data_IF_055125808572
#
_entry.id   IF_055125808572
#
_cell.length_a   1.000
_cell.length_b   1.000
_cell.length_c   1.000
_cell.angle_alpha   90.00
_cell.angle_beta   90.00
_cell.angle_gamma   90.00
#
_symmetry.space_group_name_H-M   'P 1'
#
loop_
_entity.id
_entity.type
_entity.pdbx_description
1 polymer ?
#
# COMPACT_ATOMS: atom_id res chain seq x y z
N UNK A 1 -72.81 -15.39 -38.29
CA UNK A 1 -71.20 -15.90 -39.19
C UNK A 1 -70.17 -14.91 -39.16
N UNK A 2 -70.62 -13.86 -39.76
CA UNK A 2 -69.52 -12.48 -40.00
C UNK A 2 -68.89 -12.08 -38.86
N UNK A 3 -69.91 -11.63 -37.24
CA UNK A 3 -69.27 -11.24 -36.66
C UNK A 3 -68.12 -12.03 -35.65
N UNK A 4 -68.37 -13.20 -35.42
CA UNK A 4 -67.86 -14.78 -35.20
C UNK A 4 -66.49 -14.09 -35.88
N UNK A 5 -66.12 -14.51 -37.30
CA UNK A 5 -65.03 -14.20 -37.96
C UNK A 5 -64.17 -13.28 -37.42
N UNK A 6 -65.05 -11.98 -37.14
CA UNK A 6 -64.21 -10.84 -36.67
C UNK A 6 -63.63 -10.59 -35.70
N UNK A 7 -64.68 -11.26 -34.12
CA UNK A 7 -63.58 -11.29 -33.24
C UNK A 7 -62.71 -12.31 -32.81
N UNK A 8 -62.31 -13.42 -34.01
CA UNK A 8 -61.28 -14.37 -33.98
C UNK A 8 -60.18 -14.25 -34.48
N UNK A 9 -60.13 -13.13 -36.08
CA UNK A 9 -59.32 -11.93 -36.20
C UNK A 9 -59.02 -11.15 -35.05
N UNK A 10 -59.63 -9.78 -34.57
CA UNK A 10 -59.10 -9.04 -33.36
C UNK A 10 -58.21 -10.20 -31.96
N UNK A 11 -58.86 -11.04 -32.07
CA UNK A 11 -58.53 -11.38 -30.82
C UNK A 11 -56.78 -12.34 -31.49
N UNK A 12 -56.67 -12.95 -32.57
CA UNK A 12 -55.17 -13.32 -32.76
C UNK A 12 -54.23 -12.38 -33.10
N UNK A 13 -55.06 -10.82 -33.49
CA UNK A 13 -53.91 -9.78 -34.05
C UNK A 13 -53.39 -9.44 -31.97
N UNK A 14 -54.36 -9.27 -31.72
CA UNK A 14 -53.97 -9.21 -30.04
C UNK A 14 -53.07 -10.09 -29.92
N UNK A 15 -53.00 -10.99 -29.98
CA UNK A 15 -52.14 -12.52 -29.56
C UNK A 15 -50.91 -11.99 -30.30
N UNK A 16 -50.68 -11.63 -31.33
CA UNK A 16 -49.35 -12.05 -32.24
C UNK A 16 -48.97 -10.20 -31.67
N UNK A 17 -49.59 -8.87 -31.22
CA UNK A 17 -48.98 -8.01 -30.59
C UNK A 17 -48.19 -7.92 -29.41
N UNK A 18 -49.28 -9.26 -28.49
CA UNK A 18 -48.70 -9.53 -27.02
C UNK A 18 -46.98 -9.94 -27.44
N UNK A 19 -47.32 -11.14 -28.33
CA UNK A 19 -45.94 -12.25 -28.22
C UNK A 19 -44.56 -11.34 -29.16
N UNK A 20 -45.27 -10.42 -30.11
CA UNK A 20 -44.16 -9.15 -30.36
C UNK A 20 -43.74 -8.10 -29.15
N UNK A 21 -44.58 -8.08 -28.36
CA UNK A 21 -44.29 -7.19 -27.47
C UNK A 21 -42.78 -7.92 -26.54
N UNK A 22 -43.42 -9.02 -26.13
CA UNK A 22 -42.94 -10.05 -25.29
C UNK A 22 -41.57 -10.06 -25.61
N UNK A 23 -41.21 -10.53 -27.05
CA UNK A 23 -39.99 -10.60 -27.59
C UNK A 23 -39.13 -9.39 -27.74
N UNK A 24 -39.87 -8.15 -28.24
CA UNK A 24 -38.67 -7.10 -27.92
C UNK A 24 -38.53 -6.97 -26.23
N UNK A 25 -39.42 -6.84 -25.14
CA UNK A 25 -38.78 -7.10 -24.10
C UNK A 25 -37.97 -8.25 -23.79
N UNK A 26 -37.93 -8.91 -23.86
CA UNK A 26 -36.46 -9.87 -23.71
C UNK A 26 -35.37 -9.38 -24.21
N UNK A 27 -35.71 -8.95 -25.82
CA UNK A 27 -34.27 -8.38 -26.66
C UNK A 27 -33.68 -7.37 -25.82
N UNK A 28 -34.72 -6.33 -25.48
CA UNK A 28 -34.09 -5.00 -24.78
C UNK A 28 -33.56 -5.54 -23.01
N UNK A 29 -33.78 -6.18 -22.62
CA UNK A 29 -33.65 -7.00 -21.40
C UNK A 29 -31.99 -7.72 -21.76
N UNK A 30 -32.09 -8.37 -22.60
CA UNK A 30 -30.54 -9.14 -23.00
C UNK A 30 -29.50 -8.00 -23.34
N UNK A 31 -29.72 -7.08 -24.28
CA UNK A 31 -29.10 -6.05 -24.69
C UNK A 31 -28.40 -5.16 -23.20
N UNK A 32 -29.53 -4.66 -22.55
CA UNK A 32 -28.98 -4.10 -21.23
C UNK A 32 -27.92 -5.28 -20.33
N UNK A 33 -28.03 -6.59 -20.04
CA UNK A 33 -27.25 -7.18 -19.39
C UNK A 33 -25.94 -7.47 -20.14
N UNK A 34 -26.11 -6.91 -21.75
CA UNK A 34 -24.67 -7.53 -22.68
C UNK A 34 -23.85 -6.06 -22.10
N UNK A 35 -24.64 -4.86 -21.78
CA UNK A 35 -23.96 -3.11 -21.36
C UNK A 35 -23.47 -3.37 -20.17
N UNK A 36 -24.17 -4.17 -19.47
CA UNK A 36 -23.79 -4.11 -17.72
C UNK A 36 -22.73 -4.82 -17.70
N UNK A 37 -22.81 -5.77 -18.39
CA UNK A 37 -21.77 -7.11 -18.76
C UNK A 37 -20.09 -6.78 -18.68
N UNK A 38 -20.12 -6.12 -20.04
CA UNK A 38 -19.37 -5.23 -20.37
C UNK A 38 -18.70 -4.02 -19.47
N UNK A 39 -20.06 -2.79 -19.09
CA UNK A 39 -19.27 -2.19 -18.03
C UNK A 39 -18.22 -2.66 -17.30
N UNK A 40 -19.43 -3.17 -16.50
CA UNK A 40 -18.46 -4.85 -15.15
C UNK A 40 -16.92 -4.67 -15.89
N UNK A 41 -16.86 -6.09 -16.60
CA UNK A 41 -15.74 -6.10 -17.41
C UNK A 41 -14.20 -5.19 -17.42
N UNK A 42 -15.08 -4.20 -17.86
CA UNK A 42 -13.94 -2.93 -18.19
C UNK A 42 -13.88 -2.18 -16.56
N UNK A 43 -14.76 -1.68 -16.06
CA UNK A 43 -14.00 -1.42 -14.60
C UNK A 43 -13.51 -2.18 -13.83
N UNK A 44 -13.39 -3.74 -13.84
CA UNK A 44 -12.83 -4.47 -13.35
C UNK A 44 -10.99 -4.59 -13.80
N UNK A 45 -10.69 -4.60 -15.55
CA UNK A 45 -9.53 -3.92 -15.85
C UNK A 45 -9.17 -3.04 -15.16
N UNK A 46 -9.83 -1.76 -15.41
CA UNK A 46 -9.05 -0.45 -14.90
C UNK A 46 -8.56 -0.63 -13.70
N UNK A 47 -9.75 -1.53 -12.46
CA UNK A 47 -9.41 -1.41 -11.34
C UNK A 47 -8.28 -2.43 -10.59
N UNK A 48 -7.84 -3.55 -11.57
CA UNK A 48 -6.77 -4.15 -11.65
C UNK A 48 -5.76 -3.43 -12.36
N UNK A 49 -5.97 -2.57 -12.85
CA UNK A 49 -4.51 -1.97 -13.70
C UNK A 49 -4.30 -1.00 -12.64
N UNK A 50 -4.94 -0.16 -11.85
CA UNK A 50 -4.81 0.73 -10.54
C UNK A 50 -4.00 0.33 -9.51
N UNK A 51 -4.53 -1.10 -9.09
CA UNK A 51 -3.72 -1.79 -8.17
C UNK A 51 -2.20 -2.40 -8.25
N UNK A 52 -1.92 -2.61 -9.72
CA UNK A 52 -1.06 -3.01 -10.11
C UNK A 52 -0.30 -2.14 -9.96
N UNK A 53 -0.25 -0.87 -10.30
CA UNK A 53 0.15 0.62 -9.94
C UNK A 53 0.30 1.05 -8.85
N UNK A 54 -0.31 1.39 -7.98
CA UNK A 54 -0.56 1.17 -6.36
C UNK A 54 0.78 0.10 -6.00
N UNK A 55 0.30 -1.14 -6.17
CA UNK A 55 1.46 -2.53 -5.63
C UNK A 55 3.04 -1.60 -6.03
N UNK A 56 3.57 -1.58 -7.11
CA UNK A 56 4.21 -0.96 -7.60
C UNK A 56 5.32 0.23 -7.18
N UNK A 57 4.11 1.22 -7.03
CA UNK A 57 4.30 2.52 -6.54
C UNK A 57 4.75 2.80 -5.14
N UNK A 58 4.09 1.42 -4.16
CA UNK A 58 4.66 0.87 -2.97
C UNK A 58 6.17 0.63 -2.29
N UNK A 59 6.38 -0.27 -4.14
CA UNK A 59 7.32 -1.18 -4.06
C UNK A 59 8.95 -0.12 -4.08
N UNK A 60 8.53 1.25 -4.79
CA UNK A 60 9.42 1.79 -5.45
C UNK A 60 9.62 2.70 -3.78
N UNK A 61 8.53 3.71 -3.55
CA UNK A 61 8.65 3.95 -1.90
C UNK A 61 9.32 3.47 -1.55
N UNK A 62 9.21 2.08 -1.31
CA UNK A 62 9.93 1.28 0.13
C UNK A 62 11.35 1.20 -0.26
N UNK A 63 11.97 0.85 -1.49
CA UNK A 63 13.00 1.20 -2.26
C UNK A 63 13.88 2.26 -1.62
N UNK A 64 12.63 3.48 -1.87
CA UNK A 64 14.03 5.04 -2.09
C UNK A 64 13.44 5.23 -0.35
N UNK A 65 12.89 5.12 0.16
CA UNK A 65 13.34 5.20 1.74
C UNK A 65 14.19 4.54 2.43
N UNK A 66 14.55 2.92 1.89
CA UNK A 66 15.91 2.28 2.34
C UNK A 66 17.21 3.12 1.79
N UNK A 67 17.29 3.12 0.66
CA UNK A 67 18.35 4.16 0.73
C UNK A 67 18.30 5.45 0.82
N UNK A 68 17.48 6.56 1.05
CA UNK A 68 17.91 7.16 1.81
C UNK A 68 18.48 6.78 3.17
N UNK A 69 17.56 6.29 4.21
CA UNK A 69 18.34 5.39 5.15
C UNK A 69 19.94 5.42 5.03
N UNK A 70 19.72 4.52 4.22
CA UNK A 70 21.49 3.89 4.13
C UNK A 70 22.34 5.47 3.99
N UNK A 71 21.85 6.26 3.09
CA UNK A 71 22.62 7.60 2.54
C UNK A 71 22.96 8.37 4.19
N UNK A 72 21.86 8.65 4.67
CA UNK A 72 21.95 8.81 6.15
C UNK A 72 23.13 8.48 7.14
N UNK A 73 22.84 7.00 7.21
CA UNK A 73 23.86 6.52 7.99
C UNK A 73 25.52 6.41 7.07
N UNK A 74 25.76 6.07 5.94
CA UNK A 74 27.41 7.02 5.12
C UNK A 74 27.79 8.37 5.45
N UNK A 75 26.44 9.57 5.87
CA UNK A 75 27.15 10.75 5.84
C UNK A 75 27.47 10.62 7.29
N UNK A 76 26.46 10.24 8.30
CA UNK A 76 26.91 10.29 9.75
C UNK A 76 28.03 9.71 9.98
N UNK A 77 28.15 8.65 9.69
CA UNK A 77 29.37 7.77 10.03
C UNK A 77 30.64 8.28 9.06
N UNK A 78 30.59 9.15 8.35
CA UNK A 78 32.04 9.75 7.81
C UNK A 78 31.86 11.47 9.26
N UNK A 79 30.81 12.02 9.09
CA UNK A 79 30.92 13.03 10.06
C UNK A 79 31.57 12.84 11.65
N UNK A 80 30.92 12.01 12.07
CA UNK A 80 31.54 11.01 13.10
C UNK A 80 33.22 10.65 13.14
N UNK A 81 33.39 10.04 12.22
CA UNK A 81 35.20 9.41 11.97
C UNK A 81 35.50 11.17 12.34
N UNK A 82 35.24 11.77 11.57
CA UNK A 82 35.89 13.19 10.79
C UNK A 82 36.20 14.01 12.72
N UNK A 83 35.22 13.77 13.27
CA UNK A 83 35.15 14.24 14.56
C UNK A 83 36.06 13.71 15.63
N UNK A 84 36.12 12.05 15.23
CA UNK A 84 36.94 11.53 15.90
C UNK A 84 38.38 11.68 15.74
N UNK A 85 38.54 11.83 14.61
CA UNK A 85 40.14 12.44 13.89
C UNK A 85 40.67 13.51 14.33
N UNK A 86 39.78 14.47 14.34
CA UNK A 86 39.86 15.93 14.96
C UNK A 86 39.95 15.73 16.04
N UNK A 87 39.31 15.10 17.33
CA UNK A 87 39.57 15.03 18.42
C UNK A 87 41.16 14.39 18.85
N UNK A 88 41.44 13.11 17.88
CA UNK A 88 42.87 12.95 18.43
C UNK A 88 43.81 14.13 17.75
N UNK A 89 43.83 14.72 16.77
CA UNK A 89 44.85 15.52 16.53
C UNK A 89 45.02 16.82 17.26
N UNK A 90 43.96 17.38 17.61
CA UNK A 90 43.39 18.84 18.95
C UNK A 90 44.32 17.85 20.21
N UNK A 91 43.99 16.29 20.38
CA UNK A 91 44.69 16.26 21.55
C UNK A 91 46.37 16.38 21.15
N UNK A 92 46.96 15.45 19.93
CA UNK A 92 47.86 15.34 20.07
C UNK A 92 48.97 16.80 20.05
N UNK A 93 48.27 17.91 19.32
CA UNK A 93 48.67 19.44 19.10
C UNK A 93 48.88 19.91 21.20
N UNK A 94 47.40 19.15 21.99
CA UNK A 94 47.71 20.14 23.36
C UNK A 94 49.00 18.99 24.22
N UNK A 95 48.65 17.69 24.02
CA UNK A 95 49.98 17.03 24.25
C UNK A 95 51.53 17.31 24.14
N UNK A 96 51.66 18.28 23.24
CA UNK A 96 53.53 18.51 22.63
C UNK A 96 53.15 20.36 23.31
N UNK A 97 52.30 20.81 23.36
CA UNK A 97 52.21 22.21 24.09
C UNK A 97 52.28 22.05 25.47
N UNK A 98 51.48 21.04 26.27
CA UNK A 98 52.34 20.87 27.51
C UNK A 98 53.34 20.82 28.22
N UNK A 99 53.96 19.27 26.70
CA UNK A 99 55.46 18.84 27.04
C UNK A 99 56.12 20.11 27.54
N UNK A 100 56.32 20.99 26.38
CA UNK A 100 56.93 22.88 25.82
C UNK A 100 56.56 23.40 27.02
N UNK A 101 55.55 23.83 27.77
CA UNK A 101 55.43 24.61 28.66
C UNK A 101 55.79 24.14 30.03
N UNK A 102 55.23 22.75 30.50
CA UNK A 102 55.33 22.21 31.60
C UNK A 102 56.16 21.27 31.78
N UNK A 103 57.13 21.05 30.81
CA UNK A 103 58.16 19.91 30.86
C UNK A 103 58.23 19.92 32.47
N UNK A 104 59.04 21.28 33.03
CA UNK A 104 59.62 21.07 34.22
C UNK A 104 59.02 20.80 35.61
N UNK A 105 57.67 20.96 35.24
CA UNK A 105 56.40 20.52 36.27
C UNK A 105 56.03 19.45 36.25
N UNK A 106 56.11 18.22 36.57
CA UNK A 106 55.77 16.81 36.84
C UNK A 106 54.32 16.77 37.10
N UNK A 107 53.83 17.58 38.35
CA UNK A 107 52.18 17.24 38.68
C UNK A 107 50.92 18.33 37.66
N UNK A 108 51.39 19.33 37.38
CA UNK A 108 50.73 20.39 36.39
C UNK A 108 51.00 19.58 35.33
N UNK A 109 51.70 19.27 34.60
CA UNK A 109 52.06 18.28 33.29
C UNK A 109 50.43 16.96 33.65
N UNK A 110 50.66 15.92 34.40
CA UNK A 110 49.76 14.77 35.45
C UNK A 110 48.92 15.36 35.20
N UNK A 111 47.75 16.69 35.71
CA UNK A 111 46.68 17.33 35.59
C UNK A 111 46.34 17.17 34.11
N UNK A 112 47.21 18.08 33.52
CA UNK A 112 46.71 18.20 31.81
C UNK A 112 46.48 17.47 31.14
N UNK A 113 47.71 16.35 30.98
CA UNK A 113 47.12 15.05 29.89
C UNK A 113 46.33 14.12 30.78
N UNK A 114 45.98 13.75 31.75
CA UNK A 114 44.52 13.60 32.10
C UNK A 114 43.20 13.96 31.57
N UNK A 115 43.23 15.96 31.71
CA UNK A 115 42.46 16.33 31.33
C UNK A 115 42.32 16.28 29.56
N UNK A 116 43.52 16.41 28.62
CA UNK A 116 43.52 16.34 27.34
C UNK A 116 42.95 14.53 27.49
N UNK A 117 43.24 13.44 27.95
CA UNK A 117 42.91 12.19 27.78
C UNK A 117 41.00 12.02 27.84
N UNK A 118 40.90 12.41 29.18
CA UNK A 118 39.18 12.80 29.47
C UNK A 118 38.26 13.51 28.37
N UNK A 119 39.12 14.40 27.61
CA UNK A 119 38.50 15.08 26.44
C UNK A 119 38.44 14.12 25.55
N UNK A 120 39.67 13.94 24.98
CA UNK A 120 39.44 12.74 23.76
C UNK A 120 38.91 11.62 23.99
N UNK A 121 38.49 10.75 25.18
CA UNK A 121 37.84 9.57 25.38
C UNK A 121 36.47 9.74 25.32
N UNK A 122 36.03 11.24 25.94
CA UNK A 122 34.62 11.40 25.76
C UNK A 122 33.95 11.80 24.51
N UNK A 123 35.07 12.27 23.31
CA UNK A 123 34.36 12.46 21.97
C UNK A 123 34.50 11.45 21.52
N UNK A 124 35.70 10.46 21.46
CA UNK A 124 35.63 8.96 20.96
C UNK A 124 34.08 8.08 21.62
N UNK A 125 33.86 7.98 22.86
CA UNK A 125 32.98 7.21 23.09
C UNK A 125 32.18 7.88 22.98
N UNK A 126 31.66 8.60 22.94
CA UNK A 126 30.56 9.69 22.64
C UNK A 126 30.36 9.32 21.44
N UNK A 127 30.89 9.67 20.00
CA UNK A 127 30.74 9.22 18.55
C UNK A 127 30.04 7.90 18.50
N UNK A 128 31.04 7.11 19.18
CA UNK A 128 31.03 4.96 18.94
C UNK A 128 29.44 5.35 19.20
N UNK A 129 29.06 5.47 20.63
CA UNK A 129 27.43 5.26 21.15
C UNK A 129 26.47 5.84 20.23
N UNK A 130 26.86 7.40 19.46
CA UNK A 130 25.77 7.78 18.42
C UNK A 130 25.90 7.10 17.55
N UNK A 131 26.79 6.34 16.63
CA UNK A 131 26.93 5.53 16.18
C UNK A 131 26.02 4.33 15.76
N UNK A 132 26.05 3.71 16.94
CA UNK A 132 25.15 2.46 17.39
C UNK A 132 23.94 2.96 17.86
N UNK A 133 23.49 3.74 18.62
CA UNK A 133 21.91 4.42 18.05
C UNK A 133 22.00 4.70 17.07
N UNK A 134 22.23 5.11 15.79
CA UNK A 134 21.90 5.16 14.55
C UNK A 134 22.05 3.81 13.96
N UNK A 135 22.76 3.47 13.81
CA UNK A 135 22.46 1.60 13.31
C UNK A 135 21.40 0.64 13.82
N UNK A 136 21.09 1.05 15.44
CA UNK A 136 19.82 0.25 15.66
C UNK A 136 18.89 1.04 15.12
N UNK A 137 18.35 2.09 15.12
CA UNK A 137 17.24 3.18 14.40
C UNK A 137 16.69 2.85 13.16
N UNK A 138 17.92 2.97 12.39
CA UNK A 138 17.56 2.37 10.67
C UNK A 138 17.59 1.04 10.67
N UNK A 139 18.19 -0.02 11.91
CA UNK A 139 17.35 -1.37 11.72
C UNK A 139 15.83 -0.88 12.15
N UNK A 140 15.19 -0.32 12.96
CA UNK A 140 13.76 -0.71 13.30
C UNK A 140 13.17 0.29 12.48
N UNK A 141 14.16 1.27 11.47
CA UNK A 141 13.16 2.14 10.33
C UNK A 141 12.79 1.16 8.99
N UNK A 142 13.91 0.27 8.95
CA UNK A 142 13.78 -0.64 7.82
C UNK A 142 12.78 -1.46 7.93
N UNK A 143 12.67 -2.55 9.46
CA UNK A 143 11.53 -3.33 9.93
C UNK A 143 10.27 -2.42 10.04
N UNK A 144 9.99 -1.01 10.05
CA UNK A 144 8.80 -0.41 10.12
C UNK A 144 8.51 -0.28 8.64
N UNK A 145 9.58 0.26 7.79
CA UNK A 145 9.63 0.09 6.23
C UNK A 145 8.47 -1.06 5.25
N UNK A 146 9.30 -2.09 5.72
CA UNK A 146 8.70 -3.53 5.25
C UNK A 146 7.48 -3.82 5.98
N UNK A 147 7.23 -3.54 7.26
CA UNK A 147 5.90 -3.96 7.64
C UNK A 147 4.71 -3.23 7.03
N UNK A 148 4.74 -1.77 7.06
CA UNK A 148 3.77 -0.72 6.11
C UNK A 148 3.72 -1.37 4.41
N UNK A 149 4.67 -1.72 4.18
CA UNK A 149 4.55 -2.49 2.56
C UNK A 149 4.04 -3.63 2.52
N UNK A 150 4.34 -4.58 3.29
CA UNK A 150 3.52 -5.49 3.20
C UNK A 150 1.86 -5.55 4.07
N UNK A 151 1.64 -4.66 4.63
CA UNK A 151 0.70 -4.09 5.27
C UNK A 151 -0.32 -3.72 3.88
N UNK A 152 0.00 -2.87 2.92
CA UNK A 152 -0.50 -1.89 1.75
C UNK A 152 -0.79 -2.99 1.36
N UNK A 153 0.08 -3.76 0.66
CA UNK A 153 -0.02 -4.85 -0.23
C UNK A 153 -1.19 -5.89 0.10
N UNK A 154 -1.64 -6.31 1.15
CA UNK A 154 -2.30 -7.02 1.76
C UNK A 154 -3.71 -6.57 1.60
N UNK A 155 -4.12 -5.20 1.87
CA UNK A 155 -4.41 -4.35 2.15
C UNK A 155 -5.49 -4.25 0.69
N UNK A 156 -4.82 -3.94 -0.84
CA UNK A 156 -5.04 -4.47 -2.05
C UNK A 156 -5.11 -5.37 -2.29
N UNK A 157 -4.78 -6.62 -2.00
CA UNK A 157 -4.98 -8.05 -2.02
C UNK A 157 -6.60 -8.57 -1.45
N UNK A 158 -7.04 -8.22 -0.45
CA UNK A 158 -7.95 -8.43 0.58
C UNK A 158 -9.07 -7.20 -0.23
N UNK A 159 -8.64 -5.99 -1.25
CA UNK A 159 -9.62 -5.42 -1.58
C UNK A 159 -10.16 -6.11 -2.93
N UNK A 160 -9.06 -6.42 -3.72
CA UNK A 160 -9.56 -7.33 -5.12
C UNK A 160 -10.66 -8.66 -4.68
N UNK A 161 -9.86 -9.69 -3.95
CA UNK A 161 -10.91 -10.57 -3.51
C UNK A 161 -12.23 -10.63 -2.98
N UNK A 162 -12.71 -9.55 -2.09
CA UNK A 162 -13.72 -9.06 -1.80
C UNK A 162 -14.75 -8.68 -3.73
N UNK A 163 -13.97 -7.85 -4.13
CA UNK A 163 -14.19 -7.22 -4.89
C UNK A 163 -14.54 -8.21 -6.65
N UNK A 164 -14.17 -10.07 -6.41
CA UNK A 164 -14.49 -10.74 -7.04
C UNK A 164 -15.21 -11.90 -6.85
N UNK A 165 -15.83 -11.73 -5.34
CA UNK A 165 -16.43 -12.69 -4.83
C UNK A 165 -18.40 -12.03 -5.08
N UNK A 166 -18.00 -10.61 -4.85
CA UNK A 166 -19.15 -10.06 -4.91
C UNK A 166 -19.75 -9.82 -6.36
N UNK A 167 -18.73 -9.76 -7.46
CA UNK A 167 -19.32 -9.93 -8.57
C UNK A 167 -19.92 -11.46 -9.17
N UNK A 168 -19.05 -12.08 -8.53
CA UNK A 168 -19.85 -13.67 -8.74
C UNK A 168 -20.76 -14.55 -8.68
N UNK A 169 -21.56 -13.51 -7.02
CA UNK A 169 -22.53 -13.99 -6.46
C UNK A 169 -23.76 -13.35 -6.65
N UNK A 170 -23.94 -11.95 -7.69
CA UNK A 170 -24.84 -11.30 -8.16
C UNK A 170 -25.97 -11.66 -9.27
N UNK A 171 -24.99 -12.50 -10.19
CA UNK A 171 -26.09 -12.84 -10.83
C UNK A 171 -27.16 -14.02 -10.73
N UNK A 172 -26.65 -14.89 -9.83
CA UNK A 172 -27.55 -15.89 -9.43
C UNK A 172 -28.86 -15.63 -8.12
N UNK A 173 -28.81 -14.66 -7.34
CA UNK A 173 -29.43 -13.98 -6.00
C UNK A 173 -30.97 -13.31 -7.27
N UNK A 174 -30.86 -12.75 -8.75
CA UNK A 174 -31.62 -12.20 -9.06
C UNK A 174 -32.74 -13.39 -10.20
N UNK A 175 -32.10 -14.55 -10.06
CA UNK A 175 -32.76 -15.97 -10.71
C UNK A 175 -33.82 -16.41 -9.72
N UNK A 176 -33.57 -16.47 -8.44
CA UNK A 176 -34.04 -17.82 -7.52
C UNK A 176 -35.49 -16.08 -6.81
N UNK A 177 -35.66 -15.19 -7.04
CA UNK A 177 -37.07 -14.31 -6.29
C UNK A 177 -38.40 -13.83 -7.47
N UNK A 178 -37.58 -14.59 -9.14
CA UNK A 178 -38.78 -13.92 -9.75
C UNK A 178 -39.09 -15.36 -9.95
N UNK A 179 -39.06 -17.06 -10.04
CA UNK A 179 -39.50 -18.03 -10.17
C UNK A 179 -40.66 -18.45 -8.79
N UNK A 180 -40.21 -17.94 -7.83
CA UNK A 180 -41.18 -18.06 -6.54
C UNK A 180 -42.33 -17.00 -6.67
N UNK A 181 -42.21 -16.03 -7.01
CA UNK A 181 -43.69 -15.13 -6.81
C UNK A 181 -44.48 -15.89 -8.25
N UNK A 182 -44.34 -16.33 -9.09
CA UNK A 182 -44.99 -16.92 -10.16
C UNK A 182 -46.02 -18.23 -9.68
N UNK A 183 -44.78 -19.22 -8.93
CA UNK A 183 -46.02 -20.35 -8.30
C UNK A 183 -46.93 -19.83 -7.14
N UNK A 184 -46.67 -18.83 -6.26
CA UNK A 184 -47.83 -18.40 -5.53
C UNK A 184 -48.77 -17.70 -6.06
N UNK A 185 -48.75 -17.02 -7.09
CA UNK A 185 -50.34 -16.35 -7.73
C UNK A 185 -50.75 -17.42 -8.84
N UNK A 186 -50.83 -18.48 -8.90
CA UNK A 186 -51.35 -19.45 -9.47
C UNK A 186 -51.94 -20.75 -8.31
N UNK A 187 -51.68 -20.40 -7.44
CA UNK A 187 -52.33 -21.49 -5.97
C UNK A 187 -53.47 -20.69 -5.90
N UNK A 188 -54.30 -19.47 -5.55
CA UNK A 188 -55.35 -18.39 -5.46
C UNK A 188 -56.30 -18.93 -6.71
N UNK A 189 -56.17 -19.48 -7.47
CA UNK A 189 -57.64 -19.28 -8.71
C UNK A 189 -57.92 -20.94 -8.63
N UNK A 190 -58.23 -21.27 -7.58
CA UNK A 190 -59.40 -22.78 -7.58
C UNK A 190 -60.35 -22.88 -6.67
#
# INVERSE_FOLDING_TARGET
>A
MLEIDLEVRRVREIEMAVAEIQEWKKEKEFERMERTTAAIALYLEQLTKLNVETINAIGHMQLELKERAQQLVYEKTIQYKELQDKAIEEAMTDLLRIEDKFGNNERAKDILIKAVDTKMGNIITTSTRFLEELNRDIVNLNESIDRLTNQGQKFIENHLERFHISNVSSPLILKGEHEEKIVLQHKDIN
#
